data_IF_467556588464
#
_entry.id   IF_467556588464
#
_cell.length_a   1.000
_cell.length_b   1.000
_cell.length_c   1.000
_cell.angle_alpha   90.00
_cell.angle_beta   90.00
_cell.angle_gamma   90.00
#
_symmetry.space_group_name_H-M   'P 1'
#
loop_
_entity.id
_entity.type
_entity.pdbx_description
1 polymer ?
#
# COMPACT_ATOMS: atom_id res chain seq x y z
N UNK A 1 -43.90 -23.22 41.14
CA UNK A 1 -42.48 -22.93 41.36
C UNK A 1 -42.38 -22.40 39.48
N UNK A 2 -42.85 -21.31 39.23
CA UNK A 2 -41.88 -21.30 37.82
C UNK A 2 -40.56 -20.71 37.42
N UNK A 3 -40.04 -21.22 36.97
CA UNK A 3 -38.31 -21.06 36.59
C UNK A 3 -38.34 -19.97 36.36
N UNK A 4 -37.56 -18.70 36.97
CA UNK A 4 -37.41 -17.36 36.71
C UNK A 4 -36.65 -17.50 35.52
N UNK A 5 -36.76 -17.27 34.26
CA UNK A 5 -35.85 -16.95 33.02
C UNK A 5 -34.49 -15.64 33.73
N UNK A 6 -33.62 -16.22 33.37
CA UNK A 6 -32.43 -15.09 33.64
C UNK A 6 -32.26 -13.92 32.88
N UNK A 7 -33.80 -13.02 32.63
CA UNK A 7 -32.96 -11.62 31.90
C UNK A 7 -32.64 -10.83 31.97
N UNK A 8 -31.90 -10.61 32.85
CA UNK A 8 -30.82 -10.23 33.20
C UNK A 8 -28.98 -10.30 32.06
N UNK A 9 -29.25 -11.66 32.18
CA UNK A 9 -28.01 -12.52 31.63
C UNK A 9 -28.45 -12.17 29.71
N UNK A 10 -29.74 -12.28 29.55
CA UNK A 10 -29.44 -12.24 27.85
C UNK A 10 -29.62 -10.98 27.46
N UNK A 11 -30.57 -9.74 28.39
CA UNK A 11 -29.76 -8.67 28.48
C UNK A 11 -28.71 -7.84 28.36
N UNK A 12 -28.23 -8.60 29.37
CA UNK A 12 -26.48 -8.67 29.28
C UNK A 12 -25.76 -9.06 28.00
N UNK A 13 -25.69 -9.56 27.46
CA UNK A 13 -25.00 -10.56 26.14
C UNK A 13 -25.39 -9.76 24.94
N UNK A 14 -26.86 -9.58 25.24
CA UNK A 14 -27.30 -8.53 23.90
C UNK A 14 -26.45 -7.25 23.93
N UNK A 15 -26.33 -6.51 25.18
CA UNK A 15 -25.71 -5.51 25.16
C UNK A 15 -24.08 -5.71 24.58
N UNK A 16 -23.17 -7.17 25.59
CA UNK A 16 -22.05 -7.20 25.00
C UNK A 16 -21.63 -7.35 23.15
N UNK A 17 -22.76 -7.91 22.32
CA UNK A 17 -23.15 -8.02 21.30
C UNK A 17 -23.22 -6.83 20.40
N UNK A 18 -24.30 -6.01 20.75
CA UNK A 18 -24.37 -4.27 20.37
C UNK A 18 -22.99 -3.72 20.58
N UNK A 19 -22.41 -3.62 21.56
CA UNK A 19 -20.61 -3.19 21.75
C UNK A 19 -19.91 -3.63 21.25
N UNK A 20 -19.51 -5.02 20.93
CA UNK A 20 -19.03 -5.92 20.47
C UNK A 20 -19.10 -4.96 19.19
N UNK A 21 -20.22 -5.17 18.26
CA UNK A 21 -20.36 -4.54 17.49
C UNK A 21 -19.94 -3.59 16.84
N UNK A 22 -20.37 -2.32 17.49
CA UNK A 22 -20.13 -0.68 17.73
C UNK A 22 -18.27 -0.86 17.89
N UNK A 23 -17.88 -1.81 18.21
CA UNK A 23 -15.85 -1.22 18.53
C UNK A 23 -15.96 -2.18 17.44
N UNK A 24 -15.78 -2.60 16.85
CA UNK A 24 -15.48 -3.17 15.54
C UNK A 24 -15.23 -2.63 14.22
N UNK A 25 -16.87 -2.17 14.10
CA UNK A 25 -17.26 -1.86 12.85
C UNK A 25 -17.07 -0.14 12.42
N UNK A 26 -16.63 0.49 13.66
CA UNK A 26 -15.79 1.46 13.58
C UNK A 26 -14.49 1.28 12.80
N UNK A 27 -13.78 1.05 13.62
CA UNK A 27 -12.17 0.57 13.18
C UNK A 27 -12.06 -0.39 11.83
N UNK A 28 -12.69 -0.75 11.49
CA UNK A 28 -12.71 -2.01 10.74
C UNK A 28 -13.33 -0.92 9.31
N UNK A 29 -14.24 0.19 9.41
CA UNK A 29 -14.92 0.77 8.54
C UNK A 29 -13.51 1.93 8.29
N UNK A 30 -12.85 2.26 9.32
CA UNK A 30 -11.71 3.34 9.01
C UNK A 30 -10.03 2.63 8.19
N UNK A 31 -10.22 1.25 8.35
CA UNK A 31 -9.17 0.56 8.20
C UNK A 31 -9.51 0.29 6.72
N UNK A 32 -10.45 0.05 6.50
CA UNK A 32 -10.64 0.08 4.99
C UNK A 32 -10.58 0.67 4.04
N UNK A 33 -11.34 2.03 4.64
CA UNK A 33 -11.26 3.18 3.84
C UNK A 33 -9.96 3.78 3.54
N UNK A 34 -9.14 4.25 4.62
CA UNK A 34 -7.89 4.13 4.44
C UNK A 34 -6.75 3.26 3.85
N UNK A 35 -7.13 1.69 3.75
CA UNK A 35 -6.34 0.99 2.75
C UNK A 35 -6.39 1.34 1.43
N UNK A 36 -8.07 1.21 1.08
CA UNK A 36 -8.20 1.36 -0.35
C UNK A 36 -7.49 2.77 -1.08
N UNK A 37 -7.66 4.29 0.00
CA UNK A 37 -6.80 5.52 -0.48
C UNK A 37 -5.43 5.06 -0.58
N UNK A 38 -5.02 4.77 0.34
CA UNK A 38 -3.19 4.09 0.46
C UNK A 38 -2.96 3.18 -1.02
N UNK A 39 -4.03 2.33 -0.51
CA UNK A 39 -3.89 1.46 -2.07
C UNK A 39 -3.72 1.68 -3.58
N UNK A 40 -4.61 2.42 -3.60
CA UNK A 40 -4.52 3.40 -4.94
C UNK A 40 -4.36 4.23 -5.10
N UNK A 41 -3.46 5.22 -4.39
CA UNK A 41 -2.34 6.64 -4.23
C UNK A 41 -0.74 5.11 -4.74
N UNK A 42 -0.52 4.54 -4.05
CA UNK A 42 0.75 3.75 -4.95
C UNK A 42 0.72 3.05 -6.14
N UNK A 43 -0.62 2.73 -6.50
CA UNK A 43 -0.74 2.33 -7.57
C UNK A 43 -1.31 3.51 -8.84
N UNK A 44 -1.45 4.25 -8.54
CA UNK A 44 -1.42 5.48 -9.66
C UNK A 44 0.29 5.73 -9.78
N UNK A 45 1.14 6.30 -8.30
CA UNK A 45 2.39 6.53 -8.50
C UNK A 45 3.20 5.62 -9.48
N UNK A 46 2.90 4.14 -9.17
CA UNK A 46 3.72 3.29 -10.24
C UNK A 46 2.96 3.44 -11.15
N UNK A 47 1.81 3.43 -12.04
CA UNK A 47 1.75 3.69 -13.05
C UNK A 47 2.66 5.06 -14.13
N UNK A 48 2.15 6.26 -13.12
CA UNK A 48 3.00 7.25 -13.09
C UNK A 48 4.49 7.25 -13.52
N UNK A 49 5.08 6.88 -12.53
CA UNK A 49 6.28 6.59 -12.70
C UNK A 49 6.45 5.51 -13.56
N UNK A 50 6.40 3.83 -14.36
CA UNK A 50 6.27 3.87 -15.05
C UNK A 50 6.18 4.22 -16.35
N UNK A 51 5.14 5.20 -16.81
CA UNK A 51 4.99 5.64 -18.01
C UNK A 51 6.13 6.88 -17.97
N UNK A 52 6.57 7.85 -17.14
CA UNK A 52 7.69 8.48 -16.97
C UNK A 52 9.18 7.56 -17.59
N UNK A 53 9.33 6.42 -16.85
CA UNK A 53 10.32 5.48 -17.00
C UNK A 53 10.41 4.98 -18.42
N UNK A 54 9.26 4.43 -19.05
CA UNK A 54 8.72 4.02 -20.57
C UNK A 54 9.68 4.81 -21.29
N UNK A 55 9.20 6.73 -20.77
CA UNK A 55 9.57 7.35 -21.99
C UNK A 55 11.21 7.49 -22.16
N UNK A 56 11.82 7.51 -20.45
CA UNK A 56 13.29 7.40 -20.49
C UNK A 56 13.72 6.47 -21.39
N UNK A 57 13.01 5.16 -21.01
CA UNK A 57 13.82 3.50 -21.84
C UNK A 57 13.59 4.01 -23.23
N UNK A 58 12.53 4.50 -24.08
CA UNK A 58 12.68 4.42 -25.04
C UNK A 58 13.16 5.27 -26.16
N UNK A 59 14.15 6.36 -25.29
CA UNK A 59 14.82 6.93 -26.39
C UNK A 59 16.41 6.45 -26.35
N UNK A 60 16.79 5.79 -25.54
CA UNK A 60 17.84 4.49 -25.46
C UNK A 60 17.41 3.38 -24.94
N UNK A 61 16.72 2.06 -25.75
CA UNK A 61 16.36 0.96 -25.93
C UNK A 61 17.75 -0.11 -25.67
N UNK A 62 18.94 0.09 -26.11
CA UNK A 62 20.10 -0.92 -26.48
C UNK A 62 20.34 -0.66 -24.71
N UNK A 63 21.26 0.92 -24.35
CA UNK A 63 21.70 0.61 -23.14
C UNK A 63 21.06 1.22 -21.86
N UNK A 64 19.85 1.25 -21.93
CA UNK A 64 18.95 1.83 -20.25
C UNK A 64 19.24 1.11 -19.28
N UNK A 65 19.12 0.34 -19.73
CA UNK A 65 19.99 -0.80 -18.14
C UNK A 65 20.93 -0.61 -17.37
N UNK A 66 22.40 0.03 -18.23
CA UNK A 66 23.52 0.49 -18.10
C UNK A 66 23.08 2.62 -16.92
N UNK A 67 22.15 3.01 -17.31
CA UNK A 67 21.79 3.84 -16.81
C UNK A 67 21.43 4.32 -14.96
N UNK A 68 22.00 3.14 -14.37
CA UNK A 68 21.68 3.10 -13.26
C UNK A 68 21.29 4.43 -12.55
N UNK A 69 22.24 5.05 -12.15
CA UNK A 69 22.38 6.44 -11.53
C UNK A 69 21.26 7.42 -11.96
N UNK A 70 21.21 7.21 -13.43
CA UNK A 70 19.87 8.20 -13.74
C UNK A 70 18.75 7.87 -13.52
N UNK A 71 18.45 6.57 -13.26
CA UNK A 71 17.41 5.79 -13.15
C UNK A 71 17.30 6.24 -11.50
N UNK A 72 18.59 5.85 -11.23
CA UNK A 72 17.64 6.04 -9.31
C UNK A 72 17.76 7.39 -8.86
N UNK A 73 18.40 8.31 -9.39
CA UNK A 73 17.85 9.67 -9.13
C UNK A 73 16.56 10.27 -9.52
N UNK A 74 16.21 9.66 -10.58
CA UNK A 74 14.58 9.64 -11.11
C UNK A 74 13.66 8.88 -9.95
N UNK A 75 14.34 7.78 -9.70
CA UNK A 75 13.45 7.41 -8.79
C UNK A 75 13.41 8.33 -7.02
N UNK A 76 14.88 8.78 -7.07
CA UNK A 76 14.75 9.89 -5.94
C UNK A 76 13.64 10.84 -5.69
N UNK A 77 13.65 11.31 -7.07
CA UNK A 77 12.53 12.68 -7.14
C UNK A 77 11.06 12.03 -6.54
N UNK A 78 10.75 12.35 -5.15
CA UNK A 78 9.37 12.33 -4.72
C UNK A 78 8.10 13.76 -4.96
N UNK A 79 7.55 13.42 -6.06
CA UNK A 79 6.33 14.72 -5.68
C UNK A 79 5.35 14.20 -4.79
N UNK A 80 5.62 13.74 -3.55
CA UNK A 80 4.43 13.59 -2.47
C UNK A 80 5.68 13.67 -0.65
N UNK A 81 4.65 13.53 -0.11
CA UNK A 81 4.63 14.53 1.21
C UNK A 81 5.93 13.71 2.42
N UNK A 82 6.93 13.01 2.09
CA UNK A 82 7.80 12.44 2.32
C UNK A 82 8.10 11.42 3.35
N UNK A 83 6.58 10.33 2.62
CA UNK A 83 6.44 9.12 3.46
C UNK A 83 7.82 8.28 2.97
N UNK A 84 8.15 7.43 4.26
CA UNK A 84 9.28 6.54 3.91
C UNK A 84 8.82 5.37 2.95
N UNK A 85 9.21 5.37 1.77
CA UNK A 85 8.79 4.00 0.64
C UNK A 85 10.07 3.35 -0.06
N UNK A 86 9.52 2.66 -0.94
CA UNK A 86 10.95 2.46 -1.51
C UNK A 86 10.21 1.76 -2.78
N UNK A 87 11.16 2.14 -4.07
CA UNK A 87 10.90 2.32 -5.49
C UNK A 87 11.90 1.64 -5.92
N UNK A 88 11.48 0.64 -7.06
CA UNK A 88 12.78 -0.12 -7.64
C UNK A 88 12.05 -0.19 -9.01
N UNK A 89 12.74 -0.72 -10.04
CA UNK A 89 12.81 -0.94 -11.31
C UNK A 89 13.45 -2.40 -11.31
N UNK A 90 12.92 -2.81 -11.98
CA UNK A 90 13.33 -4.33 -12.56
C UNK A 90 13.34 -5.18 -13.63
N UNK A 91 14.26 -5.57 -14.43
CA UNK A 91 14.27 -6.11 -15.54
C UNK A 91 13.10 -7.42 -15.60
N UNK A 92 13.16 -8.37 -17.10
CA UNK A 92 12.26 -9.31 -17.45
C UNK A 92 12.90 -10.45 -16.50
N UNK A 93 14.41 -10.57 -16.07
CA UNK A 93 14.71 -11.47 -14.96
C UNK A 93 14.19 -11.21 -13.74
N UNK A 94 13.44 -10.07 -13.39
CA UNK A 94 13.50 -9.96 -12.09
C UNK A 94 14.75 -9.55 -11.14
N UNK A 95 16.12 -9.13 -11.82
CA UNK A 95 16.85 -8.24 -11.42
C UNK A 95 16.50 -7.05 -11.07
N UNK A 96 16.88 -6.43 -10.08
CA UNK A 96 17.10 -5.07 -9.57
C UNK A 96 18.29 -4.27 -10.41
N UNK A 97 17.36 -3.55 -11.63
CA UNK A 97 18.07 -2.34 -12.30
C UNK A 97 18.66 -1.14 -11.59
N UNK A 98 17.26 -0.06 -11.14
CA UNK A 98 17.05 0.21 -9.86
C UNK A 98 17.13 0.48 -8.42
N UNK A 99 17.27 1.37 -7.23
CA UNK A 99 16.60 0.99 -6.33
C UNK A 99 17.12 2.25 -5.65
N UNK A 100 15.42 3.06 -4.88
CA UNK A 100 15.41 3.88 -3.95
C UNK A 100 14.76 3.66 -3.01
N UNK A 101 15.30 3.23 -1.59
CA UNK A 101 14.77 2.67 -1.11
C UNK A 101 15.13 3.15 0.56
N UNK A 102 13.86 3.39 1.14
CA UNK A 102 13.98 4.06 2.89
C UNK A 102 13.78 2.66 3.67
N UNK A 103 13.71 2.54 5.05
CA UNK A 103 13.93 1.58 5.94
C UNK A 103 12.15 1.19 6.40
N UNK A 104 11.53 0.67 6.10
CA UNK A 104 10.21 0.43 6.37
C UNK A 104 9.95 -0.17 7.32
N UNK A 105 8.78 0.01 7.88
CA UNK A 105 8.32 -0.67 9.33
C UNK A 105 7.19 -1.78 8.94
N UNK A 106 6.91 -3.13 9.25
CA UNK A 106 5.83 -3.54 8.89
C UNK A 106 4.84 -3.27 9.44
N UNK A 107 3.49 -3.62 9.14
CA UNK A 107 3.05 -3.91 7.63
C UNK A 107 3.24 -3.17 6.33
N UNK A 108 3.90 -3.62 5.25
CA UNK A 108 4.28 -2.86 4.31
C UNK A 108 2.22 -2.87 3.54
N UNK A 109 2.67 -2.05 2.12
CA UNK A 109 2.12 -2.57 1.13
C UNK A 109 2.87 -1.95 -0.25
N UNK A 110 2.83 -3.07 -1.20
CA UNK A 110 3.42 -2.48 -2.51
C UNK A 110 2.37 -2.83 -3.40
N UNK A 111 2.82 -1.98 -4.68
CA UNK A 111 1.83 -2.06 -6.35
C UNK A 111 3.13 -2.10 -6.97
N UNK A 112 3.21 -2.64 -8.32
CA UNK A 112 3.60 -2.77 -9.06
C UNK A 112 3.17 -2.30 -10.62
N UNK A 113 3.58 -1.57 -11.73
CA UNK A 113 3.42 -1.64 -12.67
C UNK A 113 3.88 -1.94 -14.19
N UNK A 114 3.42 -2.38 -15.21
CA UNK A 114 4.75 -2.51 -16.15
C UNK A 114 5.48 -1.41 -17.07
N UNK A 115 6.32 -1.56 -17.63
CA UNK A 115 6.67 -0.34 -18.43
C UNK A 115 6.18 -0.34 -20.28
#
# INVERSE_FOLDING_TARGET
MQPKKNIAGIITWLAAIVTGVIVIVFPLGYFFVSYQYMAASIETEAEINADIISQIIGVNTEYWEFEQDRLAEQLARRPGKGYAETRRIVNTKNEIIAENADKLKPPVIMRSSYL
#
